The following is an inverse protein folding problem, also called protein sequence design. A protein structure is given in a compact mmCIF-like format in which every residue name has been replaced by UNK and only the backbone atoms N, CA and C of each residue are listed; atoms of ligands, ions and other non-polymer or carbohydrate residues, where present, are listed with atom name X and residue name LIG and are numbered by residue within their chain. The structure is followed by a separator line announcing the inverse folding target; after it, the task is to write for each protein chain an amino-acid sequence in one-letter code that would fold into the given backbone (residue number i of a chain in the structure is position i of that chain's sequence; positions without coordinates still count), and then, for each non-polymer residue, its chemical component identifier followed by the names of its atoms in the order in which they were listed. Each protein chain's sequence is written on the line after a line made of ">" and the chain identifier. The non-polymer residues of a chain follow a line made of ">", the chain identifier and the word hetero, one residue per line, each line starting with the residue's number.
data_IF_317428781997
#
_entry.id   IF_317428781997
#
_cell.length_a   1.000
_cell.length_b   1.000
_cell.length_c   1.000
_cell.angle_alpha   90.00
_cell.angle_beta   90.00
_cell.angle_gamma   90.00
#
_symmetry.space_group_name_H-M   'P 1'
#
loop_
_entity.id
_entity.type
_entity.pdbx_description
1 polymer ?
#
# COMPACT_ATOMS: atom_id res chain seq x y z
N UNK A 1 10.31 -9.22 8.69
CA UNK A 1 9.63 -7.83 8.44
C UNK A 1 9.09 -7.77 8.97
N UNK A 2 8.41 -6.62 9.81
CA UNK A 2 7.26 -6.13 10.92
C UNK A 2 6.02 -5.00 9.72
N UNK A 3 5.25 -5.19 10.02
CA UNK A 3 4.01 -4.10 9.44
C UNK A 3 3.16 -4.00 10.45
N UNK A 4 3.16 -2.59 10.44
CA UNK A 4 2.31 -2.23 11.51
C UNK A 4 1.24 -0.71 11.10
N UNK A 5 -0.01 -0.32 11.25
CA UNK A 5 -1.21 0.12 10.51
C UNK A 5 -1.67 0.95 11.58
N UNK A 6 -1.68 2.37 11.50
CA UNK A 6 -1.87 3.85 12.24
C UNK A 6 -2.99 4.34 12.17
N UNK A 7 -4.10 3.55 11.10
CA UNK A 7 -5.61 4.06 10.47
C UNK A 7 -5.22 4.75 9.10
N UNK A 8 -6.30 4.97 8.56
CA UNK A 8 -6.72 5.84 7.27
C UNK A 8 -5.66 5.44 6.09
N UNK A 9 -5.48 4.33 6.05
CA UNK A 9 -4.27 3.82 5.25
C UNK A 9 -2.72 4.06 5.68
N UNK A 10 -2.37 4.91 6.58
CA UNK A 10 -1.14 4.92 7.15
C UNK A 10 -0.57 3.40 7.55
N UNK A 11 0.81 2.98 7.02
CA UNK A 11 1.38 1.75 7.52
C UNK A 11 2.95 2.06 7.03
N UNK A 12 3.77 1.58 8.41
CA UNK A 12 5.35 0.98 8.38
C UNK A 12 5.86 -0.07 8.67
N UNK A 13 6.26 -0.35 7.26
CA UNK A 13 7.13 -1.61 7.23
C UNK A 13 8.25 -1.27 7.63
N UNK A 14 9.10 -2.59 8.30
CA UNK A 14 10.50 -2.21 8.58
C UNK A 14 11.41 -3.92 8.79
N UNK A 15 11.93 -3.47 8.04
CA UNK A 15 13.11 -4.63 8.31
C UNK A 15 14.39 -4.31 8.92
N UNK A 16 15.35 -4.29 9.90
CA UNK A 16 16.38 -4.17 10.65
C UNK A 16 16.12 -2.88 11.05
N UNK A 17 17.20 -2.02 10.43
CA UNK A 17 17.03 -0.68 10.70
C UNK A 17 16.30 0.18 9.48
N UNK A 18 15.75 -0.36 8.77
CA UNK A 18 15.49 0.43 7.25
C UNK A 18 14.03 0.51 7.45
N UNK A 19 13.49 1.50 7.31
CA UNK A 19 11.63 1.84 7.26
C UNK A 19 11.33 2.45 6.28
N UNK A 20 10.15 2.04 5.48
CA UNK A 20 8.93 2.64 4.76
C UNK A 20 7.85 2.87 5.44
N UNK A 21 7.40 3.87 5.12
CA UNK A 21 6.18 4.62 5.22
C UNK A 21 4.77 5.24 4.63
N UNK A 22 4.37 5.04 4.70
CA UNK A 22 2.86 5.01 3.26
C UNK A 22 2.13 5.61 4.28
N UNK A 23 1.45 6.89 3.52
CA UNK A 23 0.51 7.76 3.96
C UNK A 23 0.39 8.60 5.51
N UNK A 24 1.52 8.75 5.95
CA UNK A 24 1.62 9.07 7.03
C UNK A 24 0.50 10.48 7.37
N UNK A 25 0.08 10.77 8.52
CA UNK A 25 -1.10 11.90 8.32
C UNK A 25 -0.31 13.56 9.00
N UNK A 26 1.00 13.20 9.19
CA UNK A 26 1.46 14.19 10.23
C UNK A 26 3.17 13.49 10.43
N UNK A 27 3.75 14.37 10.73
CA UNK A 27 5.19 14.89 10.77
C UNK A 27 6.14 13.82 12.03
N UNK A 28 5.29 13.05 13.03
CA UNK A 28 5.31 12.03 13.83
C UNK A 28 6.19 11.19 13.73
N UNK A 29 5.64 10.67 12.65
CA UNK A 29 6.55 9.21 12.23
C UNK A 29 7.27 9.77 11.27
N UNK A 30 8.71 8.80 11.70
CA UNK A 30 9.63 8.68 10.58
C UNK A 30 10.16 7.35 9.83
N UNK A 31 10.56 7.72 9.06
CA UNK A 31 11.00 6.59 8.63
C UNK A 31 12.34 7.09 7.36
N UNK A 32 13.07 6.10 6.99
CA UNK A 32 13.96 6.08 5.98
C UNK A 32 13.36 6.38 4.57
N UNK A 33 12.36 6.42 4.05
CA UNK A 33 11.50 5.94 2.51
C UNK A 33 9.89 6.62 3.19
N UNK A 34 9.60 7.64 2.46
CA UNK A 34 8.06 8.08 2.66
C UNK A 34 7.25 8.11 1.41
N UNK A 35 6.02 7.11 1.29
CA UNK A 35 5.05 7.49 0.10
C UNK A 35 4.01 7.59 0.24
N UNK A 36 3.41 8.82 -0.29
CA UNK A 36 2.61 9.26 -0.84
C UNK A 36 1.44 8.87 -1.80
N UNK A 37 0.36 8.85 -1.87
CA UNK A 37 -0.30 8.02 -2.88
C UNK A 37 -1.76 8.66 -3.15
N UNK A 38 -1.35 9.77 -2.18
CA UNK A 38 -2.40 11.18 -2.60
C UNK A 38 -1.63 12.39 -2.26
N UNK A 39 -1.54 12.80 -3.70
CA UNK A 39 -0.85 14.23 -3.32
C UNK A 39 -1.22 15.36 -4.10
N UNK A 40 -1.31 16.60 -3.50
CA UNK A 40 -1.51 17.72 -3.76
C UNK A 40 -0.72 18.56 -5.39
N UNK A 41 -1.40 18.60 -6.39
CA UNK A 41 -1.07 18.95 -7.92
C UNK A 41 -0.11 20.32 -7.12
N UNK A 42 -0.14 21.42 -7.08
CA UNK A 42 0.66 22.33 -6.09
C UNK A 42 1.73 22.22 -5.62
N UNK A 43 1.97 20.99 -5.66
CA UNK A 43 3.32 20.34 -4.58
C UNK A 43 4.46 20.40 -5.31
N UNK A 44 6.05 20.44 -5.56
CA UNK A 44 6.83 20.17 -6.69
C UNK A 44 6.77 18.75 -6.82
N UNK A 45 7.45 18.62 -8.02
CA UNK A 45 7.66 16.86 -8.31
C UNK A 45 9.15 16.62 -8.04
N UNK A 46 9.38 17.13 -6.67
CA UNK A 46 10.89 17.24 -6.93
C UNK A 46 10.77 15.38 -5.31
N UNK A 47 11.62 14.59 -5.36
CA UNK A 47 12.18 13.80 -4.42
C UNK A 47 12.26 14.86 -3.13
N UNK A 48 11.65 15.32 -2.18
CA UNK A 48 11.78 15.75 -1.35
C UNK A 48 12.80 15.52 -0.06
N UNK A 49 14.15 15.42 0.27
CA UNK A 49 14.45 15.24 1.45
C UNK A 49 14.42 15.96 2.62
N UNK A 50 14.76 15.68 3.72
CA UNK A 50 14.10 16.40 4.87
C UNK A 50 15.62 17.04 4.93
N UNK A 51 15.77 18.29 6.03
CA UNK A 51 17.11 18.66 5.98
C UNK A 51 18.18 18.69 6.58
N UNK A 52 17.74 17.02 6.97
CA UNK A 52 19.60 16.24 7.22
C UNK A 52 19.81 15.40 6.07
N UNK A 53 18.61 14.94 5.35
CA UNK A 53 19.04 14.08 3.76
C UNK A 53 18.97 12.71 4.76
N UNK A 54 18.23 12.75 5.54
CA UNK A 54 17.95 11.43 5.87
C UNK A 54 16.50 10.41 5.58
N UNK A 55 15.32 11.33 5.66
CA UNK A 55 14.37 10.84 4.88
C UNK A 55 14.63 11.36 3.66
N UNK A 56 13.79 10.21 2.91
CA UNK A 56 13.00 10.71 1.23
C UNK A 56 11.68 10.24 1.25
N UNK A 57 11.11 11.74 0.70
CA UNK A 57 9.40 11.69 0.33
C UNK A 57 9.03 11.53 -1.21
N UNK A 58 8.44 10.36 -1.34
CA UNK A 58 7.81 10.43 -2.68
C UNK A 58 7.03 10.41 -2.74
N UNK A 59 6.13 11.31 -3.79
CA UNK A 59 4.90 11.99 -3.86
C UNK A 59 4.19 11.55 -4.87
N UNK A 60 5.21 11.41 -5.94
CA UNK A 60 4.80 11.29 -7.42
C UNK A 60 4.99 10.02 -8.33
N UNK A 61 4.80 9.46 -9.60
CA UNK A 61 4.68 8.83 -9.89
C UNK A 61 6.41 8.59 -10.84
N UNK A 62 6.45 7.68 -11.19
CA UNK A 62 8.21 7.24 -11.30
C UNK A 62 8.96 6.12 -10.56
N UNK A 63 10.40 5.74 -11.25
CA UNK A 63 11.05 5.13 -10.91
C UNK A 63 12.36 5.76 -9.78
N UNK A 64 11.97 4.72 -8.46
CA UNK A 64 12.88 5.42 -7.13
C UNK A 64 13.89 4.06 -6.94
N UNK A 65 14.88 4.20 -6.45
CA UNK A 65 15.72 2.92 -5.77
C UNK A 65 16.44 4.00 -4.74
N UNK A 66 16.35 3.41 -3.40
CA UNK A 66 17.00 3.89 -2.15
C UNK A 66 17.03 3.12 -0.67
N UNK A 67 17.91 3.02 -0.54
CA UNK A 67 18.29 1.41 0.76
C UNK A 67 18.10 0.30 0.40
N UNK A 68 18.74 -0.03 -0.67
CA UNK A 68 18.05 -1.59 -1.61
C UNK A 68 16.62 -1.76 -1.97
N UNK A 69 15.86 -0.57 -1.81
CA UNK A 69 14.56 -0.57 -1.88
C UNK A 69 13.54 -0.21 -3.54
N UNK A 70 13.80 -0.70 -4.12
CA UNK A 70 12.95 -0.32 -5.72
C UNK A 70 11.63 -0.14 -5.61
N UNK A 71 11.20 1.30 -5.88
CA UNK A 71 9.48 1.72 -5.79
C UNK A 71 9.20 2.17 -7.40
N UNK A 72 8.04 1.40 -7.70
CA UNK A 72 7.66 1.64 -8.87
C UNK A 72 6.32 2.65 -8.59
N UNK A 73 6.16 4.11 -8.96
CA UNK A 73 4.93 4.54 -8.97
C UNK A 73 3.98 4.82 -9.46
N UNK A 74 2.63 4.79 -10.36
CA UNK A 74 1.84 4.38 -11.47
C UNK A 74 1.21 5.06 -10.80
N UNK A 75 1.17 6.38 -11.45
CA UNK A 75 -0.48 7.42 -11.91
C UNK A 75 -1.55 6.98 -11.77
N UNK A 76 -2.81 7.18 -11.42
CA UNK A 76 -4.09 6.97 -11.80
C UNK A 76 -4.92 8.03 -12.17
N UNK A 77 -4.20 7.76 -13.55
CA UNK A 77 -5.04 9.34 -14.62
C UNK A 77 -6.08 9.94 -14.47
N UNK A 78 -7.09 8.54 -14.31
CA UNK A 78 -8.53 8.29 -14.28
C UNK A 78 -9.50 9.27 -12.82
N UNK A 79 -8.44 9.18 -12.19
CA UNK A 79 -8.93 9.04 -10.54
C UNK A 79 -8.22 10.44 -10.16
N UNK A 80 -6.92 11.06 -10.86
CA UNK A 80 -6.50 12.54 -10.44
C UNK A 80 -7.22 13.10 -10.80
N UNK A 81 -6.99 14.57 -10.47
CA UNK A 81 -7.70 15.91 -10.72
C UNK A 81 -6.92 17.14 -10.93
N UNK A 82 -6.81 18.31 -11.23
CA UNK A 82 -6.55 19.46 -11.27
C UNK A 82 -5.70 20.06 -10.01
N UNK A 83 -6.25 18.93 -8.91
CA UNK A 83 -5.77 19.77 -7.13
C UNK A 83 -4.84 18.63 -6.57
N UNK A 84 -5.03 16.97 -7.04
CA UNK A 84 -4.75 16.40 -6.83
C UNK A 84 -4.48 15.21 -7.55
N UNK A 85 -3.28 14.73 -7.22
CA UNK A 85 -2.49 13.12 -8.12
C UNK A 85 -2.83 12.04 -6.84
N UNK A 86 -3.49 10.70 -7.45
CA UNK A 86 -3.37 9.47 -7.04
C UNK A 86 -2.15 8.76 -7.76
N UNK A 87 -1.96 7.96 -7.00
CA UNK A 87 -0.21 7.11 -6.90
C UNK A 87 -0.34 6.02 -6.29
N UNK A 88 -0.58 4.84 -7.24
CA UNK A 88 -0.11 3.23 -6.48
C UNK A 88 1.26 2.97 -6.60
N UNK A 89 1.57 2.19 -5.81
CA UNK A 89 2.95 1.70 -5.63
C UNK A 89 3.10 0.31 -5.60
N UNK A 90 4.36 -0.71 -6.36
CA UNK A 90 4.87 -1.44 -6.23
C UNK A 90 6.21 -1.35 -5.66
N UNK A 91 6.65 -2.08 -4.74
CA UNK A 91 7.90 -1.85 -3.21
C UNK A 91 8.40 -3.24 -3.86
N UNK A 92 9.61 -3.39 -4.52
CA UNK A 92 10.59 -4.73 -4.11
C UNK A 92 11.13 -4.22 -3.25
N UNK A 93 11.66 -4.86 -2.21
CA UNK A 93 12.08 -5.11 -0.63
C UNK A 93 12.88 -6.83 -0.13
N UNK A 94 13.77 -6.60 0.02
CA UNK A 94 13.92 -8.23 0.62
C UNK A 94 13.34 -9.19 -0.18
N UNK A 95 13.67 -9.13 -1.99
CA UNK A 95 12.75 -10.32 -2.90
C UNK A 95 11.31 -10.57 -2.63
N UNK A 96 11.05 -9.17 -1.68
CA UNK A 96 9.35 -9.58 -1.42
C UNK A 96 8.74 -8.13 -2.22
N UNK A 97 7.50 -8.75 -3.23
CA UNK A 97 6.92 -7.41 -3.63
C UNK A 97 5.64 -6.89 -3.45
N UNK A 98 5.83 -5.68 -2.11
CA UNK A 98 4.84 -5.13 -1.88
C UNK A 98 3.84 -3.96 -2.89
N UNK A 99 2.28 -4.14 -3.13
CA UNK A 99 1.72 -3.31 -3.58
C UNK A 99 0.77 -2.41 -3.11
N UNK A 100 0.84 -1.18 -3.00
CA UNK A 100 -0.21 -0.15 -2.45
C UNK A 100 -0.72 0.55 -3.33
N UNK A 101 -2.29 0.32 -2.79
CA UNK A 101 -3.17 0.61 -4.12
C UNK A 101 -3.89 2.21 -3.50
N UNK A 102 -3.13 2.40 -2.35
CA UNK A 102 -3.67 3.71 -1.55
C UNK A 102 -4.98 4.26 -2.05
N UNK A 103 -5.37 5.53 -2.42
CA UNK A 103 -6.95 5.46 -2.57
C UNK A 103 -7.45 5.81 -4.07
N UNK A 104 -7.54 4.66 -4.35
CA UNK A 104 -7.81 3.89 -5.63
C UNK A 104 -9.69 3.59 -5.35
N UNK A 105 -10.54 4.14 -5.74
CA UNK A 105 -11.53 4.30 -6.03
C UNK A 105 -12.36 3.15 -7.20
N UNK A 106 -11.42 3.09 -8.27
CA UNK A 106 -12.27 2.25 -9.13
C UNK A 106 -11.57 1.21 -9.55
N UNK A 107 -11.92 -0.22 -10.28
CA UNK A 107 -10.96 -1.18 -11.20
C UNK A 107 -9.73 -0.39 -11.80
N UNK A 108 -8.65 -1.58 -11.63
CA UNK A 108 -7.60 -0.88 -12.46
C UNK A 108 -7.91 -1.48 -13.93
N UNK A 109 -7.25 -0.61 -14.68
CA UNK A 109 -7.03 -1.30 -16.21
C UNK A 109 -6.11 -2.41 -16.35
N UNK A 110 -5.87 -2.86 -17.19
CA UNK A 110 -4.90 -3.98 -18.07
C UNK A 110 -3.63 -3.72 -17.42
N UNK A 111 -3.24 -3.00 -17.67
CA UNK A 111 -2.02 -2.32 -17.48
C UNK A 111 -0.99 -2.73 -15.94
N UNK A 112 -1.95 -1.54 -14.87
CA UNK A 112 -1.99 -1.50 -13.77
C UNK A 112 -1.98 -3.16 -12.95
N UNK A 113 -3.22 -4.12 -13.95
CA UNK A 113 -3.07 -5.49 -13.33
C UNK A 113 -1.73 -6.21 -13.86
N UNK A 114 -1.47 -6.15 -14.54
CA UNK A 114 -0.19 -6.77 -14.60
C UNK A 114 0.90 -6.67 -14.38
N UNK A 115 1.27 -5.22 -14.08
CA UNK A 115 2.39 -4.29 -13.28
C UNK A 115 2.25 -5.10 -11.76
N UNK A 116 1.07 -5.08 -11.21
CA UNK A 116 1.06 -5.44 -9.92
C UNK A 116 0.09 -7.03 -9.59
N UNK A 117 0.55 -8.08 -10.79
CA UNK A 117 0.56 -8.98 -10.42
C UNK A 117 1.33 -10.02 -9.48
N UNK A 118 0.84 -10.80 -8.82
CA UNK A 118 1.68 -11.91 -7.80
C UNK A 118 2.09 -11.24 -6.71
N UNK A 119 1.70 -10.01 -5.54
CA UNK A 119 2.35 -10.17 -4.82
C UNK A 119 2.18 -10.46 -3.63
N UNK A 120 3.35 -10.50 -2.94
CA UNK A 120 3.41 -11.12 -1.24
C UNK A 120 2.51 -10.20 -0.74
N UNK A 121 2.24 -8.90 -0.76
CA UNK A 121 1.67 -8.10 -0.19
C UNK A 121 1.00 -7.10 -0.57
N UNK A 122 -0.70 -7.40 -0.96
CA UNK A 122 -1.42 -6.29 -1.32
C UNK A 122 -2.16 -5.31 -0.10
N UNK A 123 -1.87 -4.43 0.09
CA UNK A 123 -2.38 -3.31 0.56
C UNK A 123 -3.57 -2.58 -0.10
N UNK A 124 -5.00 -3.02 0.36
CA UNK A 124 -6.05 -2.62 -0.56
C UNK A 124 -6.92 -1.73 -0.01
N UNK A 125 -7.25 -0.67 -0.58
CA UNK A 125 -8.73 0.26 0.31
C UNK A 125 -9.38 -0.47 -0.35
N UNK A 126 -10.51 -1.12 0.90
CA UNK A 126 -12.14 -1.90 0.71
C UNK A 126 -13.29 -1.08 1.50
N UNK A 127 -13.57 0.53 1.70
CA UNK A 127 -14.26 1.13 2.59
C UNK A 127 -15.54 1.43 1.69
N UNK A 128 -15.48 1.44 0.30
CA UNK A 128 -16.63 1.88 -0.37
C UNK A 128 -16.69 3.73 -0.55
N UNK A 129 -17.47 3.84 -1.29
CA UNK A 129 -17.83 5.20 -1.46
C UNK A 129 -16.10 5.70 -2.25
N UNK A 130 -15.72 6.83 -1.30
CA UNK A 130 -14.44 7.26 -2.17
C UNK A 130 -12.94 6.20 -2.06
N UNK A 131 -13.54 4.39 -2.01
CA UNK A 131 -12.27 4.26 -2.46
C UNK A 131 -13.21 2.86 -3.15
N UNK A 132 -12.21 2.35 -3.26
CA UNK A 132 -12.90 0.30 -3.64
C UNK A 132 -14.71 -0.29 -3.09
N UNK A 133 -15.13 -0.91 -3.74
CA UNK A 133 -16.38 -0.70 -3.31
C UNK A 133 -15.88 -2.75 -2.70
N UNK A 134 -16.33 -3.19 -1.72
CA UNK A 134 -16.21 -4.30 -1.36
C UNK A 134 -15.76 -5.26 -2.09
N UNK A 135 -17.22 -5.59 -3.47
CA UNK A 135 -16.83 -6.50 -3.76
C UNK A 135 -15.65 -6.20 -5.28
N UNK A 136 -15.84 -4.91 -5.66
CA UNK A 136 -14.42 -4.71 -6.73
C UNK A 136 -13.35 -5.21 -5.88
N UNK A 137 -12.73 -4.54 -4.60
CA UNK A 137 -11.66 -4.67 -4.14
C UNK A 137 -11.15 -6.24 -3.84
N UNK A 138 -12.59 -7.56 -3.40
CA UNK A 138 -12.25 -8.78 -3.57
C UNK A 138 -11.55 -9.30 -5.07
N UNK A 139 -12.53 -8.93 -5.76
CA UNK A 139 -12.29 -9.25 -7.01
C UNK A 139 -10.58 -9.28 -7.75
N UNK A 140 -10.15 -7.54 -7.40
CA UNK A 140 -8.78 -7.28 -7.90
C UNK A 140 -8.09 -8.03 -7.32
N UNK A 141 -8.22 -8.11 -5.82
CA UNK A 141 -7.30 -8.82 -4.70
C UNK A 141 -6.97 -11.02 -5.40
N UNK A 142 -8.31 -11.35 -6.08
CA UNK A 142 -8.30 -12.48 -6.37
C UNK A 142 -7.92 -12.32 -7.85
N UNK A 143 -7.88 -11.83 -8.54
CA UNK A 143 -7.15 -11.45 -10.09
C UNK A 143 -5.69 -10.92 -9.72
N UNK A 144 -5.11 -10.35 -8.85
CA UNK A 144 -3.87 -9.79 -8.89
C UNK A 144 -2.90 -11.75 -7.66
N UNK A 145 -3.91 -12.54 -7.32
CA UNK A 145 -2.96 -13.68 -7.02
C UNK A 145 -2.10 -13.18 -5.93
N UNK A 146 -2.90 -12.32 -5.24
CA UNK A 146 -1.92 -12.03 -4.05
C UNK A 146 -1.84 -13.18 -2.89
N UNK A 147 -0.65 -13.00 -2.61
CA UNK A 147 -0.41 -14.16 -1.23
C UNK A 147 -0.92 -13.85 0.30
N UNK A 148 -0.72 -12.29 0.66
CA UNK A 148 -1.38 -11.59 2.04
C UNK A 148 -1.74 -10.58 1.20
N UNK A 149 -3.51 -10.69 2.09
CA UNK A 149 -4.07 -8.91 1.59
C UNK A 149 -4.12 -8.33 2.98
N UNK A 150 -3.83 -7.04 3.10
CA UNK A 150 -3.92 -6.44 4.43
C UNK A 150 -5.21 -5.12 4.02
N UNK A 151 -6.42 -4.97 4.15
CA UNK A 151 -7.44 -4.42 4.43
C UNK A 151 -7.14 -2.93 4.38
N UNK A 152 -7.83 -1.75 4.29
CA UNK A 152 -7.45 -0.52 4.41
C UNK A 152 -8.55 0.56 4.31
N UNK A 153 -8.84 1.61 5.11
CA UNK A 153 -10.01 2.71 4.67
C UNK A 153 -11.55 2.41 4.80
N UNK A 154 -11.46 1.42 5.98
CA UNK A 154 -12.73 0.79 6.15
C UNK A 154 -13.34 1.43 7.91
N UNK A 155 -14.41 1.30 8.27
CA UNK A 155 -14.83 1.22 9.30
C UNK A 155 -15.00 -0.06 10.12
N UNK A 156 -15.70 -1.09 9.28
CA UNK A 156 -15.68 -2.59 9.27
C UNK A 156 -14.94 -3.74 7.99
N UNK A 157 -14.64 -4.58 8.55
CA UNK A 157 -13.75 -5.21 7.03
C UNK A 157 -14.68 -6.12 6.87
N UNK A 158 -16.12 -6.83 7.87
CA UNK A 158 -17.14 -7.64 7.32
C UNK A 158 -17.42 -7.77 5.90
N UNK A 159 -18.01 -6.21 5.40
CA UNK A 159 -18.40 -6.82 3.85
C UNK A 159 -17.63 -7.26 2.95
N UNK A 160 -16.02 -6.42 3.29
CA UNK A 160 -15.17 -6.53 2.00
C UNK A 160 -14.54 -8.49 2.70
N UNK A 161 -14.44 -8.91 3.64
CA UNK A 161 -14.05 -10.46 3.91
C UNK A 161 -15.33 -11.28 3.47
N UNK A 162 -16.84 -10.99 3.61
CA UNK A 162 -17.93 -12.10 2.84
C UNK A 162 -17.73 -11.84 1.46
N UNK A 163 -17.53 -10.48 0.54
CA UNK A 163 -17.36 -10.89 -0.65
C UNK A 163 -16.60 -11.70 -1.14
N UNK A 164 -14.68 -11.61 -0.63
CA UNK A 164 -13.54 -12.21 -0.55
C UNK A 164 -14.24 -14.14 -0.44
N UNK A 165 -14.94 -14.02 0.44
CA UNK A 165 -15.39 -15.86 1.26
C UNK A 165 -13.99 -16.36 1.54
N UNK A 166 -13.48 -14.89 2.30
CA UNK A 166 -12.46 -15.22 3.58
C UNK A 166 -12.66 -14.72 5.26
N UNK A 167 -11.85 -15.02 5.63
CA UNK A 167 -11.39 -15.06 7.45
C UNK A 167 -10.92 -14.09 7.52
N UNK A 168 -11.00 -13.10 8.33
CA UNK A 168 -9.85 -12.19 8.79
C UNK A 168 -9.03 -12.41 10.09
N UNK A 169 -7.33 -12.65 9.77
CA UNK A 169 -6.86 -12.52 11.08
C UNK A 169 -6.77 -11.69 11.52
N UNK A 170 -7.23 -11.23 13.05
CA UNK A 170 -6.49 -9.70 13.57
C UNK A 170 -5.71 -9.88 14.32
N UNK A 171 -4.69 -8.76 14.32
CA UNK A 171 -3.22 -8.65 15.01
C UNK A 171 -2.82 -7.48 14.71
N UNK A 172 -2.54 -7.13 16.24
CA UNK A 172 -1.66 -5.87 16.09
C UNK A 172 -0.72 -4.89 15.49
N UNK A 173 0.13 -6.42 15.08
CA UNK A 173 1.21 -6.43 14.07
C UNK A 173 1.36 -7.44 13.32
N UNK A 174 1.93 -7.10 11.78
CA UNK A 174 1.94 -8.58 11.30
C UNK A 174 3.35 -9.03 11.25
N UNK A 175 4.08 -9.93 11.79
CA UNK A 175 5.38 -10.02 11.49
C UNK A 175 5.58 -11.76 11.08
N UNK A 176 7.01 -11.36 9.99
CA UNK A 176 6.97 -12.45 8.92
C UNK A 176 8.35 -12.39 8.02
N UNK A 177 8.67 -13.74 7.69
CA UNK A 177 9.75 -13.49 6.47
C UNK A 177 8.97 -14.07 5.25
N UNK A 178 10.07 -14.08 4.33
CA UNK A 178 8.88 -14.48 2.78
C UNK A 178 8.65 -15.65 2.87
N UNK A 179 9.42 -16.99 3.38
CA UNK A 179 9.35 -18.38 3.61
C UNK A 179 8.18 -18.35 4.44
N UNK A 180 7.45 -17.63 5.48
CA UNK A 180 6.43 -17.77 6.05
C UNK A 180 4.90 -17.47 5.51
N UNK A 181 5.16 -16.71 4.63
CA UNK A 181 3.72 -16.64 3.41
C UNK A 181 4.18 -16.84 1.93
N UNK A 182 5.53 -17.81 2.03
CA UNK A 182 5.42 -18.63 0.39
C UNK A 182 4.38 -19.38 0.05
N UNK A 183 3.41 -19.75 1.12
CA UNK A 183 2.33 -21.05 0.17
C UNK A 183 0.80 -20.23 0.57
N UNK A 184 0.85 -19.09 1.02
CA UNK A 184 -0.35 -18.24 1.28
C UNK A 184 -0.58 -18.17 0.33
N UNK A 185 -2.47 -18.50 -0.28
CA UNK A 185 -3.09 -17.53 -1.10
C UNK A 185 -4.48 -16.66 -0.79
N UNK A 186 -4.36 -15.72 -0.85
CA UNK A 186 -5.42 -14.35 -0.62
C UNK A 186 -5.65 -14.57 1.06
N UNK A 187 -4.72 -14.57 2.22
CA UNK A 187 -4.84 -15.13 2.81
C UNK A 187 -4.76 -13.58 3.65
N UNK A 188 -5.94 -12.79 4.77
CA UNK A 188 -6.75 -11.96 5.15
C UNK A 188 -6.15 -11.46 6.09
N UNK A 189 -4.99 -10.48 6.33
CA UNK A 189 -4.83 -9.99 7.70
C UNK A 189 -5.38 -8.61 8.32
N UNK A 190 -6.29 -8.60 9.12
CA UNK A 190 -6.53 -7.31 9.95
C UNK A 190 -6.28 -6.72 10.75
N UNK A 191 -4.70 -5.70 10.46
CA UNK A 191 -4.00 -4.95 11.63
C UNK A 191 -5.24 -3.82 12.50
N UNK A 192 -4.81 -4.33 13.52
CA UNK A 192 -5.64 -3.15 14.45
C UNK A 192 -4.55 -1.61 14.22
N UNK A 193 -5.16 -0.63 14.88
CA UNK A 193 -4.60 1.03 14.80
C UNK A 193 -3.88 0.86 15.96
N UNK A 194 -2.09 1.35 15.89
CA UNK A 194 -1.63 1.21 16.79
C UNK A 194 -1.57 2.61 17.16
#
# INVERSE_FOLDING_TARGET
>A
MVINYFGNGCFRLQSGDTSVLVNPENNRLKADVTLKTLTATEVDATVDRDERGDEIVISFPGEYEEKEIEILGFPVVEESTEKFLKTTYAVSWEGMKFVFLGHLSKPMDATLMEEFADPDVLFLPVGGGHFLEPEVAAKIAKQLEARIVIPSFYKEPGEFLKAAGKKGEEMEKFVFKQKDIATDKGRVVILKTS
#
